data_IF_940272597019
#
_entry.id   IF_940272597019
#
_cell.length_a   1.000
_cell.length_b   1.000
_cell.length_c   1.000
_cell.angle_alpha   90.00
_cell.angle_beta   90.00
_cell.angle_gamma   90.00
#
_symmetry.space_group_name_H-M   'P 1'
#
loop_
_entity.id
_entity.type
_entity.pdbx_description
1 polymer ?
#
# COMPACT_ATOMS: atom_id res chain seq x y z
N UNK A 1 5.27 -52.04 64.23
CA UNK A 1 5.78 -52.66 62.76
C UNK A 1 4.82 -53.29 61.79
N UNK A 2 4.24 -52.45 60.25
CA UNK A 2 4.73 -51.15 59.63
C UNK A 2 3.68 -50.55 58.94
N UNK A 3 3.37 -49.23 59.03
CA UNK A 3 2.81 -48.59 57.99
C UNK A 3 1.29 -48.72 57.50
N UNK A 4 0.35 -47.96 57.74
CA UNK A 4 0.06 -46.36 57.04
C UNK A 4 0.60 -46.68 55.56
N UNK A 5 -0.34 -46.99 55.17
CA UNK A 5 -0.57 -46.52 53.62
C UNK A 5 -1.51 -45.60 53.59
N UNK A 6 -1.50 -44.49 54.38
CA UNK A 6 -2.87 -43.40 53.86
C UNK A 6 -2.71 -43.32 51.85
N UNK A 7 -4.00 -44.01 51.71
CA UNK A 7 -4.23 -43.96 50.07
C UNK A 7 -5.14 -42.75 50.14
N UNK A 8 -4.26 -41.18 50.12
CA UNK A 8 -4.68 -40.23 50.07
C UNK A 8 -5.34 -39.46 48.59
N UNK A 9 -6.11 -40.34 48.08
CA UNK A 9 -7.17 -39.77 47.19
C UNK A 9 -6.92 -38.44 46.82
N UNK A 10 -6.00 -37.96 46.35
CA UNK A 10 -6.00 -36.43 45.72
C UNK A 10 -7.21 -36.69 44.71
N UNK A 11 -8.32 -36.54 44.96
CA UNK A 11 -9.61 -35.50 44.11
C UNK A 11 -8.99 -34.44 43.33
N UNK A 12 -8.29 -34.41 42.41
CA UNK A 12 -8.13 -33.10 41.88
C UNK A 12 -9.07 -32.28 41.79
N UNK A 13 -9.43 -31.32 42.56
CA UNK A 13 -10.45 -29.93 41.98
C UNK A 13 -10.63 -30.04 41.10
N UNK A 14 -11.32 -30.97 39.97
CA UNK A 14 -11.50 -30.49 38.69
C UNK A 14 -12.60 -29.49 38.54
N UNK A 15 -12.59 -29.06 38.87
CA UNK A 15 -13.62 -27.31 38.70
C UNK A 15 -13.39 -26.92 37.40
N UNK A 16 -14.40 -27.34 37.09
CA UNK A 16 -14.99 -27.04 35.46
C UNK A 16 -15.70 -25.69 35.01
N UNK A 17 -15.53 -24.83 34.02
CA UNK A 17 -15.59 -23.53 33.68
C UNK A 17 -17.29 -23.66 34.17
N UNK A 18 -17.65 -22.60 34.38
CA UNK A 18 -18.55 -22.48 35.07
C UNK A 18 -19.21 -21.97 33.06
N UNK A 19 -20.51 -22.68 32.93
CA UNK A 19 -20.76 -21.61 31.60
C UNK A 19 -21.65 -20.33 31.92
N UNK A 20 -21.43 -19.98 32.78
CA UNK A 20 -22.02 -18.29 33.04
C UNK A 20 -21.09 -17.75 33.00
N UNK A 21 -19.91 -18.07 33.32
CA UNK A 21 -18.45 -17.39 33.61
C UNK A 21 -17.82 -17.47 31.78
N UNK A 22 -18.26 -18.17 31.30
CA UNK A 22 -17.72 -18.53 29.48
C UNK A 22 -19.05 -16.67 29.00
N UNK A 23 -19.96 -17.23 29.70
CA UNK A 23 -21.22 -16.07 28.91
C UNK A 23 -20.79 -15.00 29.20
N UNK A 24 -20.42 -14.64 30.25
CA UNK A 24 -19.93 -13.18 30.71
C UNK A 24 -18.74 -12.59 29.85
N UNK A 25 -17.71 -13.58 29.53
CA UNK A 25 -16.61 -13.63 28.85
C UNK A 25 -16.86 -13.30 27.29
N UNK A 26 -17.79 -13.72 26.60
CA UNK A 26 -18.24 -13.50 25.12
C UNK A 26 -18.92 -11.95 24.98
N UNK A 27 -19.40 -11.91 26.05
CA UNK A 27 -20.43 -10.44 26.44
C UNK A 27 -19.90 -9.59 26.34
N UNK A 28 -18.42 -9.54 27.21
CA UNK A 28 -17.80 -8.17 27.11
C UNK A 28 -16.53 -8.39 26.22
N UNK A 29 -16.09 -9.35 25.48
CA UNK A 29 -15.69 -9.46 24.27
C UNK A 29 -16.33 -9.05 22.88
N UNK A 30 -17.50 -9.18 22.95
CA UNK A 30 -18.72 -8.42 21.73
C UNK A 30 -18.41 -7.12 22.00
N UNK A 31 -18.92 -6.40 23.04
CA UNK A 31 -18.76 -4.61 23.89
C UNK A 31 -17.26 -4.71 23.09
N UNK A 32 -16.48 -4.78 23.07
CA UNK A 32 -15.29 -4.61 22.49
C UNK A 32 -14.97 -4.33 21.19
N UNK A 33 -15.43 -5.73 20.73
CA UNK A 33 -15.47 -5.91 19.08
C UNK A 33 -16.13 -4.90 18.37
N UNK A 34 -17.16 -4.63 18.91
CA UNK A 34 -18.30 -3.41 18.18
C UNK A 34 -17.91 -2.21 17.63
N UNK A 35 -16.56 -1.63 19.22
CA UNK A 35 -16.06 -0.43 18.92
C UNK A 35 -14.64 -0.48 18.17
N UNK A 36 -14.26 -1.35 18.56
CA UNK A 36 -12.50 -1.84 17.54
C UNK A 36 -12.74 -2.20 15.90
N UNK A 37 -13.77 -2.75 15.47
CA UNK A 37 -13.87 -3.19 14.49
C UNK A 37 -13.89 -1.49 13.45
N UNK A 38 -14.83 -0.81 13.55
CA UNK A 38 -14.72 0.52 12.59
C UNK A 38 -13.71 1.05 12.66
N UNK A 39 -13.50 1.26 14.05
CA UNK A 39 -11.67 2.13 14.18
C UNK A 39 -10.89 1.58 13.28
N UNK A 40 -10.35 0.29 13.67
CA UNK A 40 -9.61 -0.65 13.00
C UNK A 40 -9.96 -0.55 11.09
N UNK A 41 -10.77 -0.73 10.52
CA UNK A 41 -11.16 -0.76 9.27
C UNK A 41 -10.35 1.37 9.31
N UNK A 42 -10.97 1.98 9.57
CA UNK A 42 -10.74 2.79 8.95
C UNK A 42 -9.20 3.72 8.98
N UNK A 43 -8.44 2.62 10.24
CA UNK A 43 -7.16 2.93 10.35
C UNK A 43 -6.12 2.08 9.24
N UNK A 44 -6.91 0.81 9.04
CA UNK A 44 -5.94 0.27 8.19
C UNK A 44 -6.37 0.63 6.72
N UNK A 45 -7.32 1.19 5.96
CA UNK A 45 -8.03 1.97 4.84
C UNK A 45 -6.17 3.18 5.07
N UNK A 46 -6.33 3.84 6.16
CA UNK A 46 -5.44 4.95 5.91
C UNK A 46 -3.83 4.23 6.16
N UNK A 47 -3.69 3.67 6.63
CA UNK A 47 -2.07 2.58 6.25
C UNK A 47 -1.94 2.44 5.07
N UNK A 48 -2.55 1.52 4.39
CA UNK A 48 -2.54 1.24 2.88
C UNK A 48 -2.60 2.42 1.88
N UNK A 49 -3.91 3.47 1.99
CA UNK A 49 -3.46 4.41 1.19
C UNK A 49 -1.73 5.37 1.38
N UNK A 50 -1.14 5.76 2.90
CA UNK A 50 -0.24 6.07 3.00
C UNK A 50 1.12 4.88 2.22
N UNK A 51 0.57 4.04 2.36
CA UNK A 51 1.99 2.77 1.94
C UNK A 51 1.89 3.14 0.15
N UNK A 52 0.97 3.46 -0.44
CA UNK A 52 0.75 3.63 -1.59
C UNK A 52 1.08 4.82 -2.16
N UNK A 53 1.33 6.08 -1.57
CA UNK A 53 2.01 7.58 -1.62
C UNK A 53 3.29 7.28 -1.43
N UNK A 54 3.01 6.53 -0.57
CA UNK A 54 5.30 6.19 -0.09
C UNK A 54 5.35 5.47 -1.25
N UNK A 55 5.07 4.44 -1.75
CA UNK A 55 5.50 3.80 -3.24
C UNK A 55 5.68 4.42 -4.44
N UNK A 56 4.54 5.35 -4.74
CA UNK A 56 4.63 6.22 -5.55
C UNK A 56 6.32 7.10 -5.35
N UNK A 57 6.20 7.59 -4.31
CA UNK A 57 7.32 8.48 -4.02
C UNK A 57 9.06 8.01 -3.86
N UNK A 58 8.93 6.58 -4.00
CA UNK A 58 10.01 5.69 -4.07
C UNK A 58 10.25 5.39 -5.68
N UNK A 59 9.19 5.35 -6.24
CA UNK A 59 8.92 5.12 -7.44
C UNK A 59 9.57 6.39 -8.23
N UNK A 60 9.37 7.56 -7.61
CA UNK A 60 9.77 9.03 -8.71
C UNK A 60 11.61 8.73 -7.97
N UNK A 61 12.00 8.48 -7.29
CA UNK A 61 13.20 8.37 -6.61
C UNK A 61 14.03 7.60 -7.71
N UNK A 62 13.22 6.26 -7.59
CA UNK A 62 14.19 5.26 -9.39
C UNK A 62 14.31 6.07 -10.17
N UNK A 63 13.37 6.94 -10.68
CA UNK A 63 12.91 6.92 -12.10
C UNK A 63 14.27 8.34 -11.99
N UNK A 64 14.18 9.49 -11.00
CA UNK A 64 15.08 10.60 -11.07
C UNK A 64 16.79 9.67 -10.87
N UNK A 65 16.67 8.36 -10.47
CA UNK A 65 18.25 7.86 -10.15
C UNK A 65 18.44 7.43 -11.66
N UNK A 66 17.59 6.75 -12.29
CA UNK A 66 17.76 6.40 -13.66
C UNK A 66 17.34 7.42 -14.59
N UNK A 67 17.13 9.05 -14.57
CA UNK A 67 17.46 10.45 -15.12
C UNK A 67 18.55 10.63 -14.98
N UNK A 68 19.28 10.88 -14.00
CA UNK A 68 20.52 11.15 -13.17
C UNK A 68 21.73 10.49 -14.39
N UNK A 69 21.71 9.30 -14.65
CA UNK A 69 22.56 8.44 -15.52
C UNK A 69 22.26 8.52 -16.82
N UNK A 70 21.58 8.47 -17.46
CA UNK A 70 20.97 8.77 -18.92
C UNK A 70 20.73 9.96 -19.65
N UNK A 71 19.78 11.03 -18.61
CA UNK A 71 18.90 11.84 -18.38
C UNK A 71 17.73 11.51 -19.24
N UNK A 72 17.21 10.94 -19.31
CA UNK A 72 16.06 10.71 -20.00
C UNK A 72 15.10 9.78 -18.71
N UNK A 73 13.77 10.12 -19.57
CA UNK A 73 12.78 9.12 -18.40
C UNK A 73 12.36 8.32 -19.08
N UNK A 74 12.04 7.00 -18.07
CA UNK A 74 12.40 5.33 -18.99
C UNK A 74 11.00 4.56 -18.24
N UNK A 75 10.24 3.85 -19.05
CA UNK A 75 9.04 2.76 -18.96
C UNK A 75 9.98 2.34 -18.69
N UNK A 76 11.36 1.59 -18.88
CA UNK A 76 11.62 0.52 -19.07
C UNK A 76 11.99 -0.19 -17.28
N UNK A 77 10.92 -0.87 -17.54
CA UNK A 77 10.85 -2.23 -15.81
C UNK A 77 12.20 -2.41 -15.54
N UNK A 78 13.33 -3.42 -16.12
CA UNK A 78 14.17 -3.97 -16.01
C UNK A 78 14.77 -2.44 -14.88
N UNK A 79 15.10 -1.53 -15.79
CA UNK A 79 16.03 -0.37 -15.50
C UNK A 79 15.62 0.14 -13.58
N UNK A 80 14.58 0.03 -13.83
CA UNK A 80 13.53 0.91 -12.36
C UNK A 80 13.76 -0.38 -11.43
N UNK A 81 13.26 -1.49 -11.72
CA UNK A 81 13.47 -2.81 -10.38
C UNK A 81 14.96 -2.88 -10.44
N UNK A 82 16.01 -2.56 -11.18
CA UNK A 82 17.65 -2.58 -10.54
C UNK A 82 18.05 -1.48 -10.29
N UNK A 83 16.38 -0.66 -9.89
CA UNK A 83 17.20 0.70 -8.52
C UNK A 83 16.56 0.64 -7.49
N UNK A 84 15.22 0.01 -7.39
CA UNK A 84 14.11 -0.27 -6.63
C UNK A 84 13.98 -1.59 -6.46
N UNK A 85 14.29 -3.13 -6.52
CA UNK A 85 14.39 -3.74 -6.62
C UNK A 85 12.51 -4.28 -5.44
N UNK A 86 12.36 -3.81 -4.79
CA UNK A 86 11.23 -3.88 -3.63
C UNK A 86 9.86 -3.52 -4.22
N UNK A 87 9.73 -2.47 -5.75
CA UNK A 87 9.02 -2.43 -6.16
C UNK A 87 8.68 -2.99 -7.69
N UNK A 88 7.30 -3.40 -7.80
CA UNK A 88 7.15 -3.92 -9.16
C UNK A 88 6.56 -2.96 -10.27
N UNK A 89 7.79 -2.72 -10.52
CA UNK A 89 7.31 -1.58 -11.88
C UNK A 89 6.66 -2.42 -12.90
N UNK A 90 5.42 -1.62 -13.55
CA UNK A 90 4.77 -1.92 -15.26
C UNK A 90 5.05 -0.72 -15.59
N UNK A 91 5.42 -1.13 -16.79
CA UNK A 91 5.41 -0.48 -18.59
C UNK A 91 3.86 -0.17 -18.71
N UNK A 92 2.79 0.13 -17.72
CA UNK A 92 1.74 -0.16 -18.08
C UNK A 92 0.88 1.81 -17.68
N UNK A 93 0.58 2.34 -18.44
CA UNK A 93 -0.37 3.78 -18.35
C UNK A 93 -1.64 3.70 -17.57
N UNK A 94 -2.54 2.74 -17.45
CA UNK A 94 -3.09 2.26 -16.16
C UNK A 94 -3.00 1.80 -15.25
N UNK A 95 -2.59 2.49 -13.64
CA UNK A 95 -2.76 2.22 -12.06
C UNK A 95 -3.54 1.06 -11.90
N UNK A 96 -4.98 1.62 -12.74
CA UNK A 96 -6.21 0.75 -12.29
C UNK A 96 -5.65 -0.82 -12.81
N UNK A 97 -5.13 -1.32 -13.95
CA UNK A 97 -4.46 -2.52 -14.25
C UNK A 97 -3.64 -2.83 -13.70
N UNK A 98 -2.60 -2.05 -13.02
CA UNK A 98 -1.56 -2.46 -12.31
C UNK A 98 -1.81 -3.30 -10.61
N UNK A 99 -1.69 -4.49 -10.55
CA UNK A 99 -1.77 -5.30 -9.15
C UNK A 99 -2.00 -4.17 -8.01
N UNK A 100 -2.64 -4.98 -6.75
CA UNK A 100 -2.93 -3.92 -5.94
C UNK A 100 -1.98 -4.08 -5.14
N UNK A 101 -1.36 -3.19 -3.89
CA UNK A 101 0.13 -3.25 -3.15
C UNK A 101 1.21 -2.68 -3.66
N UNK A 102 1.73 -3.16 -3.65
CA UNK A 102 3.85 -3.05 -4.32
C UNK A 102 4.14 -2.42 -6.06
N UNK A 103 3.00 -2.77 -6.59
CA UNK A 103 2.85 -2.42 -7.76
C UNK A 103 2.47 -1.13 -8.13
N UNK A 104 3.92 -0.77 -9.66
CA UNK A 104 3.54 1.14 -10.04
C UNK A 104 3.62 1.23 -11.45
N UNK A 105 2.72 1.68 -12.03
CA UNK A 105 2.74 1.89 -12.96
C UNK A 105 3.29 3.52 -13.39
N UNK A 106 4.32 2.90 -14.35
CA UNK A 106 4.61 4.15 -15.21
C UNK A 106 4.56 4.33 -16.31
N UNK A 107 4.35 5.59 -16.41
CA UNK A 107 3.97 6.08 -18.35
C UNK A 107 4.90 7.31 -18.08
N UNK A 108 5.90 7.13 -19.23
CA UNK A 108 6.80 8.33 -19.81
C UNK A 108 6.02 8.81 -20.98
N UNK A 109 5.83 10.34 -21.39
CA UNK A 109 5.68 10.47 -22.66
C UNK A 109 6.85 11.55 -23.29
N UNK A 110 7.35 10.88 -23.98
CA UNK A 110 8.44 11.67 -24.65
C UNK A 110 8.03 12.61 -25.60
N UNK A 111 8.38 14.03 -25.83
CA UNK A 111 7.94 14.74 -26.87
C UNK A 111 8.79 14.61 -27.83
N UNK A 112 8.08 14.53 -29.53
CA UNK A 112 8.80 14.30 -30.95
C UNK A 112 9.85 15.24 -31.01
N UNK A 113 9.64 16.68 -30.47
CA UNK A 113 10.52 17.90 -30.74
C UNK A 113 11.43 18.19 -29.91
N UNK A 114 11.87 17.05 -29.23
CA UNK A 114 13.68 17.34 -28.49
C UNK A 114 13.38 17.68 -27.18
N UNK A 115 14.01 17.08 -26.21
CA UNK A 115 14.12 16.91 -24.70
C UNK A 115 13.31 18.14 -24.12
N UNK A 116 12.71 18.82 -23.99
CA UNK A 116 12.20 19.90 -23.43
C UNK A 116 10.57 19.80 -23.04
N UNK A 117 10.23 18.82 -23.03
CA UNK A 117 8.79 18.86 -22.46
C UNK A 117 8.70 17.38 -21.95
N UNK A 118 9.69 16.80 -21.85
CA UNK A 118 9.62 15.05 -21.23
C UNK A 118 9.07 14.92 -19.97
N UNK A 119 7.71 14.03 -19.95
CA UNK A 119 7.07 13.94 -18.60
C UNK A 119 6.98 12.87 -17.97
N UNK A 120 6.93 12.43 -17.16
CA UNK A 120 7.09 10.99 -16.57
C UNK A 120 5.28 11.12 -15.43
N UNK A 121 4.88 10.33 -15.59
CA UNK A 121 3.76 10.12 -14.30
C UNK A 121 3.61 8.79 -14.10
N UNK A 122 4.42 8.72 -12.65
CA UNK A 122 3.82 7.17 -11.71
C UNK A 122 2.18 7.63 -11.00
N UNK A 123 1.72 6.30 -11.49
CA UNK A 123 0.64 5.76 -10.61
C UNK A 123 0.95 4.70 -9.74
N UNK A 124 0.15 4.62 -8.67
CA UNK A 124 0.26 3.12 -7.60
C UNK A 124 -1.49 3.71 -6.59
N UNK A 125 -1.94 2.36 -6.86
CA UNK A 125 -3.18 1.87 -6.70
C UNK A 125 -3.26 1.28 -5.19
N UNK A 126 -3.99 1.86 -3.86
CA UNK A 126 -4.23 1.63 -2.88
C UNK A 126 -4.67 0.23 -3.07
N UNK A 127 -5.02 -0.27 -1.71
CA UNK A 127 -5.78 -1.66 -1.72
C UNK A 127 -6.80 -1.18 -1.28
N UNK A 128 -7.50 0.72 -0.51
CA UNK A 128 -8.40 0.94 0.01
C UNK A 128 -9.51 1.27 -1.41
N UNK A 129 -8.24 1.20 -3.09
CA UNK A 129 -9.23 0.97 -3.84
C UNK A 129 -8.91 3.08 -4.74
N UNK A 130 -8.28 3.77 -4.08
CA UNK A 130 -7.84 5.13 -4.65
C UNK A 130 -6.28 4.95 -5.07
N UNK A 131 -6.27 5.61 -6.45
CA UNK A 131 -4.65 6.00 -7.10
C UNK A 131 -4.61 6.77 -6.89
N UNK A 132 -3.23 7.10 -6.48
CA UNK A 132 -2.27 8.28 -6.01
C UNK A 132 -1.34 8.50 -7.38
N UNK A 133 -1.37 9.29 -7.95
CA UNK A 133 -0.08 10.05 -9.26
C UNK A 133 0.63 11.43 -9.20
N UNK A 134 1.89 11.17 -9.08
CA UNK A 134 2.77 11.88 -9.11
C UNK A 134 3.36 12.03 -10.78
N UNK A 135 3.48 13.48 -11.45
CA UNK A 135 3.85 13.96 -12.37
C UNK A 135 5.10 14.92 -12.10
N UNK A 136 6.27 14.28 -13.29
CA UNK A 136 7.39 15.21 -13.27
C UNK A 136 7.83 15.25 -14.60
N UNK A 137 8.72 16.53 -14.64
CA UNK A 137 8.85 17.02 -15.90
C UNK A 137 10.60 17.40 -15.84
N UNK A 138 10.97 16.74 -16.85
CA UNK A 138 12.68 17.03 -17.09
C UNK A 138 13.40 18.35 -16.93
N UNK A 139 13.32 19.50 -17.89
CA UNK A 139 13.75 20.63 -17.94
C UNK A 139 13.29 21.77 -16.96
N UNK A 140 11.73 21.45 -16.61
CA UNK A 140 11.90 22.60 -15.30
C UNK A 140 10.79 21.62 -13.94
N UNK A 141 11.98 20.74 -13.25
CA UNK A 141 10.97 19.94 -12.03
C UNK A 141 9.78 20.28 -11.39
N UNK A 142 8.65 19.86 -12.10
CA UNK A 142 7.64 20.57 -10.76
C UNK A 142 6.70 19.59 -10.80
N UNK A 143 7.31 18.80 -9.60
CA UNK A 143 6.27 17.38 -9.35
C UNK A 143 4.93 18.04 -8.97
N UNK A 144 3.95 17.27 -9.53
CA UNK A 144 2.54 17.88 -9.57
C UNK A 144 1.82 16.12 -8.82
N UNK A 145 0.85 16.57 -8.24
CA UNK A 145 0.05 15.10 -7.28
C UNK A 145 -1.25 14.86 -7.16
N UNK A 146 -1.40 14.18 -8.06
CA UNK A 146 -3.08 13.63 -8.21
C UNK A 146 -3.22 12.33 -7.44
N UNK A 147 -4.79 12.51 -7.21
CA UNK A 147 -5.79 11.39 -6.68
C UNK A 147 -6.68 11.15 -7.26
N UNK A 148 -7.32 9.81 -7.58
CA UNK A 148 -8.65 9.55 -8.36
C UNK A 148 -8.69 7.99 -7.60
N UNK A 149 -10.41 7.89 -7.35
CA UNK A 149 -11.05 6.72 -7.30
C UNK A 149 -11.99 5.72 -8.79
N UNK A 150 -11.27 6.57 -9.85
CA UNK A 150 -11.52 5.93 -10.96
C UNK A 150 -10.05 5.20 -11.65
N UNK A 151 -8.89 5.56 -10.64
CA UNK A 151 -8.20 4.98 -11.69
C UNK A 151 -8.21 5.14 -13.49
N UNK A 152 -8.00 5.82 -13.75
CA UNK A 152 -7.57 6.10 -15.62
C UNK A 152 -6.34 6.19 -15.89
N UNK A 153 -6.08 6.06 -17.19
CA UNK A 153 -4.97 6.17 -17.66
C UNK A 153 -4.35 7.52 -17.97
N UNK A 154 -3.01 7.35 -17.40
CA UNK A 154 -2.27 8.42 -17.15
C UNK A 154 -1.63 9.25 -19.09
N UNK A 155 -1.97 8.08 -20.04
CA UNK A 155 -0.91 8.93 -20.86
C UNK A 155 0.06 9.48 -20.77
N UNK A 156 0.63 9.73 -20.03
CA UNK A 156 1.60 10.39 -19.82
C UNK A 156 1.18 12.12 -19.41
N UNK A 157 -0.18 11.97 -18.70
CA UNK A 157 -0.84 13.48 -18.54
C UNK A 157 -1.82 13.30 -16.96
N UNK A 158 -1.61 13.70 -15.92
CA UNK A 158 -2.67 13.72 -14.83
C UNK A 158 -3.99 13.46 -14.91
N UNK A 159 -4.75 12.93 -14.40
CA UNK A 159 -6.15 12.74 -14.90
C UNK A 159 -7.00 14.59 -14.56
N UNK A 160 -8.14 14.29 -15.18
CA UNK A 160 -8.65 15.89 -15.68
C UNK A 160 -9.50 16.18 -14.34
N UNK A 161 -9.49 15.32 -13.38
CA UNK A 161 -10.19 15.31 -11.98
C UNK A 161 -9.63 15.79 -10.50
N UNK A 162 -8.10 15.53 -11.17
CA UNK A 162 -7.22 15.72 -9.84
C UNK A 162 -7.25 16.70 -8.30
N UNK A 163 -7.91 16.05 -7.35
CA UNK A 163 -7.38 16.80 -6.38
C UNK A 163 -5.67 16.93 -5.80
N UNK A 164 -5.04 17.84 -5.47
CA UNK A 164 -3.62 17.78 -4.62
C UNK A 164 -4.31 16.86 -3.16
N UNK A 165 -3.21 15.89 -3.20
CA UNK A 165 -3.69 15.20 -1.61
C UNK A 165 -2.52 15.48 -0.93
#
# INVERSE_FOLDING_TARGET
MMQELIEGSQRGDERGFSLVELMVVVLVIAILIAMAIPTFLGARQRADDRAAQSNARSGLTAEDTVYADTQQFTADVASLSGVEPGLGFVADEVPGAAGIGNEIAVSVSTSSGGITDDTVVIGVRSKSGTCYYIKNLARNPATQYASSSSCPATNGALPPFAGSW
#
